data_IF_390825752126
#
_entry.id   IF_390825752126
#
_cell.length_a   1.000
_cell.length_b   1.000
_cell.length_c   1.000
_cell.angle_alpha   90.00
_cell.angle_beta   90.00
_cell.angle_gamma   90.00
#
_symmetry.space_group_name_H-M   'P 1'
#
loop_
_entity.id
_entity.type
_entity.pdbx_description
1 polymer ?
#
# COMPACT_ATOMS: atom_id res chain seq x y z
N UNK A 1 -19.30 -11.84 -8.10
CA UNK A 1 -18.97 -10.74 -9.14
C UNK A 1 -18.58 -10.81 -10.06
N UNK A 2 -17.90 -10.39 -11.17
CA UNK A 2 -17.09 -10.60 -12.53
C UNK A 2 -15.84 -10.24 -12.57
N UNK A 3 -15.79 -9.16 -11.35
CA UNK A 3 -14.61 -8.62 -11.01
C UNK A 3 -13.57 -9.17 -9.72
N UNK A 4 -12.70 -8.83 -9.51
CA UNK A 4 -12.15 -8.67 -7.73
C UNK A 4 -11.26 -7.70 -7.63
N UNK A 5 -10.79 -7.15 -6.18
CA UNK A 5 -10.28 -6.83 -5.65
C UNK A 5 -8.88 -7.00 -5.31
N UNK A 6 -7.70 -6.19 -6.33
CA UNK A 6 -6.42 -6.52 -5.80
C UNK A 6 -5.56 -5.21 -4.44
N UNK A 7 -5.39 -6.17 -3.53
CA UNK A 7 -4.74 -4.63 -2.67
C UNK A 7 -3.27 -5.30 -2.49
N UNK A 8 -2.21 -4.38 -2.70
CA UNK A 8 -1.15 -4.37 -2.32
C UNK A 8 -0.69 -3.71 -1.74
N UNK A 9 0.02 -4.18 -0.40
CA UNK A 9 0.50 -3.68 0.86
C UNK A 9 1.97 -3.65 0.53
N UNK A 10 2.79 -2.26 0.89
CA UNK A 10 4.65 -2.08 1.18
C UNK A 10 5.00 -1.03 2.36
N UNK A 11 5.71 -2.41 3.06
CA UNK A 11 5.85 -2.06 4.35
C UNK A 11 7.39 -1.02 4.07
N UNK A 12 7.61 0.09 5.19
CA UNK A 12 9.04 0.59 5.25
C UNK A 12 10.35 -0.05 5.12
N UNK A 13 11.41 0.25 4.91
CA UNK A 13 12.55 -0.32 5.47
C UNK A 13 12.72 -1.23 6.90
N UNK A 14 12.71 -2.12 7.39
CA UNK A 14 12.90 -3.08 8.43
C UNK A 14 14.45 -2.66 8.85
N UNK A 15 14.99 -1.41 9.42
CA UNK A 15 16.19 -1.60 9.93
C UNK A 15 16.54 -2.77 11.41
N UNK A 16 14.70 -3.09 11.78
CA UNK A 16 14.80 -3.59 13.06
C UNK A 16 14.19 -5.13 13.37
N UNK A 17 13.76 -5.80 12.27
CA UNK A 17 13.07 -7.05 12.22
C UNK A 17 14.07 -7.86 12.28
N UNK A 18 15.85 -7.62 11.35
CA UNK A 18 16.96 -8.64 11.67
C UNK A 18 17.18 -8.85 12.82
N UNK A 19 16.72 -8.32 13.81
CA UNK A 19 16.73 -8.67 15.29
C UNK A 19 15.21 -9.50 15.73
N UNK A 20 15.42 -10.91 16.12
CA UNK A 20 14.75 -11.45 16.52
C UNK A 20 13.27 -10.83 17.43
N UNK A 21 13.14 -10.12 17.54
CA UNK A 21 12.66 -9.01 18.85
C UNK A 21 11.03 -8.99 18.39
N UNK A 22 10.04 -8.72 19.61
CA UNK A 22 8.70 -8.70 19.16
C UNK A 22 8.45 -7.63 19.07
N UNK A 23 8.66 -7.32 17.97
CA UNK A 23 8.39 -5.39 17.40
C UNK A 23 6.65 -5.61 16.76
N UNK A 24 6.43 -5.01 17.77
CA UNK A 24 4.41 -4.75 17.22
C UNK A 24 4.50 -4.78 15.47
N UNK A 25 3.35 -5.27 14.78
CA UNK A 25 3.42 -5.39 13.45
C UNK A 25 2.92 -4.00 13.11
N UNK A 26 3.90 -3.68 11.77
CA UNK A 26 3.63 -2.26 11.03
C UNK A 26 1.99 -1.79 11.01
N UNK A 27 1.02 -0.85 10.70
CA UNK A 27 -0.18 -0.94 10.60
C UNK A 27 -0.65 -1.19 8.79
N UNK A 28 0.39 -0.92 7.50
CA UNK A 28 0.69 -2.31 6.78
C UNK A 28 0.19 -3.45 6.79
N UNK A 29 1.36 -3.90 7.71
CA UNK A 29 0.93 -5.78 7.89
C UNK A 29 -0.21 -5.75 8.82
N UNK A 30 -1.12 -4.65 9.84
CA UNK A 30 -1.72 -5.20 10.32
C UNK A 30 -2.94 -5.19 8.89
N UNK A 31 -2.64 -4.17 8.15
CA UNK A 31 -4.17 -4.35 7.16
C UNK A 31 -4.17 -4.90 6.32
N UNK A 32 -2.62 -5.55 5.72
CA UNK A 32 -2.99 -6.61 5.00
C UNK A 32 -3.15 -8.23 5.71
N UNK A 33 -3.97 -8.38 7.39
CA UNK A 33 -3.87 -9.10 7.73
C UNK A 33 -4.89 -9.30 8.11
N UNK A 34 -5.92 -7.79 7.97
CA UNK A 34 -7.11 -8.15 8.53
C UNK A 34 -8.20 -7.61 7.27
N UNK A 35 -7.48 -7.69 6.08
CA UNK A 35 -8.71 -7.62 4.48
C UNK A 35 -9.11 -8.96 4.67
N UNK A 36 -10.39 -9.46 4.67
CA UNK A 36 -10.89 -10.48 4.18
C UNK A 36 -10.73 -11.69 2.84
N UNK A 37 -10.81 -12.48 2.82
CA UNK A 37 -10.14 -12.91 1.38
C UNK A 37 -12.10 -12.95 0.41
N UNK A 38 -12.88 -11.77 1.21
CA UNK A 38 -14.11 -11.94 -0.47
C UNK A 38 -14.98 -11.35 1.07
N UNK A 39 -15.58 -10.16 -0.12
CA UNK A 39 -16.28 -9.62 0.63
C UNK A 39 -17.80 -8.84 -0.39
N UNK A 40 -19.11 -8.10 0.16
CA UNK A 40 -19.89 -8.05 -0.81
C UNK A 40 -19.61 -6.51 -1.44
N UNK A 41 -20.21 -6.49 -2.81
CA UNK A 41 -20.10 -5.15 -3.60
C UNK A 41 -21.70 -4.31 -3.30
N UNK A 42 -21.86 -3.20 -3.66
CA UNK A 42 -22.82 -2.50 -3.43
C UNK A 42 -24.22 -3.16 -3.55
N UNK A 43 -24.06 -4.11 -4.82
CA UNK A 43 -25.14 -4.91 -5.35
C UNK A 43 -25.35 -6.24 -4.18
N UNK A 44 -24.65 -6.58 -3.30
CA UNK A 44 -24.34 -7.68 -2.23
C UNK A 44 -24.07 -8.78 -3.02
N UNK A 45 -23.05 -8.83 -4.29
CA UNK A 45 -22.46 -9.50 -4.85
C UNK A 45 -21.19 -9.52 -4.09
N UNK A 46 -20.92 -11.30 -4.19
CA UNK A 46 -19.36 -11.46 -3.29
C UNK A 46 -17.97 -11.17 -4.38
N UNK A 47 -17.07 -10.64 -4.28
CA UNK A 47 -15.99 -10.45 -4.80
C UNK A 47 -15.12 -10.30 -4.11
N UNK A 48 -13.83 -11.77 -4.53
CA UNK A 48 -12.66 -11.75 -4.45
C UNK A 48 -11.89 -10.82 -4.01
N UNK A 49 -10.91 -10.88 -2.62
CA UNK A 49 -9.96 -9.49 -2.34
C UNK A 49 -8.59 -10.37 -2.62
N UNK A 50 -8.29 -10.08 -3.32
CA UNK A 50 -6.48 -10.41 -3.07
C UNK A 50 -5.28 -9.79 -2.47
N UNK A 51 -4.93 -10.31 -1.03
CA UNK A 51 -3.71 -9.37 -1.15
C UNK A 51 -2.06 -9.90 -1.20
N UNK A 52 -1.50 -8.79 -1.37
CA UNK A 52 -0.06 -9.02 -1.85
C UNK A 52 0.56 -8.40 -0.81
N UNK A 53 1.55 -8.82 0.25
CA UNK A 53 2.43 -7.92 0.84
C UNK A 53 3.55 -8.28 0.81
N UNK A 54 4.58 -7.01 1.00
CA UNK A 54 6.10 -6.95 0.73
C UNK A 54 6.24 -6.30 1.61
N UNK A 55 7.14 -6.84 2.77
CA UNK A 55 7.96 -6.60 3.92
C UNK A 55 8.82 -5.16 4.14
N UNK A 56 9.40 -5.04 2.53
CA UNK A 56 10.11 -3.83 2.39
C UNK A 56 11.57 -4.33 2.64
N UNK A 57 12.41 -4.58 1.68
CA UNK A 57 13.39 -5.24 1.75
C UNK A 57 14.50 -4.74 2.79
N UNK A 58 15.23 -5.08 3.41
CA UNK A 58 16.78 -4.24 4.06
C UNK A 58 17.73 -4.43 2.71
N UNK A 59 19.23 -4.25 2.86
CA UNK A 59 20.09 -3.85 2.11
C UNK A 59 20.58 -5.37 1.72
N UNK A 60 20.29 -6.78 2.77
CA UNK A 60 20.63 -7.94 2.56
C UNK A 60 20.19 -8.82 1.23
N UNK A 61 19.15 -8.70 0.73
CA UNK A 61 18.89 -9.46 -0.14
C UNK A 61 18.63 -9.28 -1.59
N UNK A 62 19.43 -8.06 -2.18
CA UNK A 62 20.05 -7.76 -3.40
C UNK A 62 20.25 -8.56 -4.03
N UNK A 63 21.55 -9.52 -3.92
CA UNK A 63 22.52 -10.10 -5.18
C UNK A 63 20.86 -11.05 -6.37
N UNK A 64 20.41 -11.68 -5.22
CA UNK A 64 19.69 -12.96 -6.22
C UNK A 64 18.50 -11.87 -7.10
N UNK A 65 18.01 -11.07 -6.53
CA UNK A 65 17.11 -10.48 -6.89
C UNK A 65 17.52 -9.92 -8.05
N UNK A 66 18.93 -9.41 -8.50
CA UNK A 66 18.98 -8.49 -9.40
C UNK A 66 19.72 -9.72 -10.58
N UNK A 67 20.36 -10.85 -10.22
CA UNK A 67 20.17 -12.07 -11.44
C UNK A 67 18.94 -11.72 -12.26
N UNK A 68 18.27 -11.84 -11.24
CA UNK A 68 16.73 -12.29 -12.01
C UNK A 68 15.93 -11.14 -12.67
N UNK A 69 16.18 -9.95 -12.22
CA UNK A 69 15.40 -9.00 -12.70
C UNK A 69 16.57 -7.79 -13.51
N UNK A 70 17.25 -8.40 -14.21
CA UNK A 70 18.65 -7.94 -15.04
C UNK A 70 18.24 -6.55 -15.38
N UNK A 71 19.42 -5.35 -15.21
CA UNK A 71 19.22 -4.27 -15.79
C UNK A 71 18.09 -3.53 -14.84
N UNK A 72 17.81 -3.75 -13.65
CA UNK A 72 16.40 -2.90 -12.41
C UNK A 72 17.53 -2.25 -11.66
N UNK A 73 17.67 -0.86 -11.60
CA UNK A 73 18.10 -0.82 -10.32
C UNK A 73 18.30 -0.67 -8.98
N UNK A 74 18.69 -0.24 -8.39
CA UNK A 74 19.11 -0.83 -6.50
C UNK A 74 17.58 -0.62 -5.43
N UNK A 75 17.25 -1.52 -5.35
CA UNK A 75 16.30 -1.62 -3.89
C UNK A 75 15.11 -1.14 -4.07
N UNK A 76 14.06 -0.28 -4.85
CA UNK A 76 13.44 0.37 -4.80
C UNK A 76 12.92 -0.18 -5.91
N UNK A 77 13.60 -0.29 -7.02
CA UNK A 77 13.19 -0.53 -8.23
C UNK A 77 12.64 -1.89 -8.50
N UNK A 78 13.25 -2.81 -7.10
CA UNK A 78 13.06 -4.06 -7.47
C UNK A 78 11.63 -4.11 -6.64
N UNK A 79 10.84 -3.10 -5.54
CA UNK A 79 9.81 -3.92 -5.29
C UNK A 79 8.86 -3.28 -5.83
N UNK A 80 8.57 -2.31 -6.83
CA UNK A 80 8.45 -1.66 -7.92
C UNK A 80 8.13 -2.26 -8.85
N UNK A 81 9.10 -3.43 -9.30
CA UNK A 81 8.89 -4.49 -10.18
C UNK A 81 8.43 -5.46 -9.69
N UNK A 82 8.54 -6.38 -8.44
CA UNK A 82 7.67 -7.59 -7.67
C UNK A 82 6.34 -6.88 -7.97
N UNK A 83 5.87 -5.81 -7.22
CA UNK A 83 4.41 -5.59 -7.36
C UNK A 83 3.97 -5.41 -8.18
N UNK A 84 4.34 -5.28 -9.28
CA UNK A 84 3.87 -4.48 -10.95
C UNK A 84 3.97 -6.04 -11.81
N UNK A 85 4.53 -6.85 -11.32
CA UNK A 85 4.44 -8.40 -12.06
C UNK A 85 3.16 -8.76 -10.74
N UNK A 86 3.56 -9.17 -10.14
CA UNK A 86 1.92 -9.55 -9.17
C UNK A 86 0.72 -8.91 -10.07
N UNK A 87 0.94 -7.51 -10.20
CA UNK A 87 -0.31 -7.27 -10.95
C UNK A 87 -0.75 -7.75 -11.83
N UNK A 88 0.49 -7.66 -13.15
CA UNK A 88 0.75 -8.45 -14.58
C UNK A 88 -0.10 -9.81 -14.59
N UNK A 89 -0.09 -10.48 -13.67
CA UNK A 89 -0.43 -12.18 -13.20
C UNK A 89 -1.53 -12.32 -12.92
N UNK A 90 -2.55 -11.40 -12.28
CA UNK A 90 -3.54 -11.15 -11.57
C UNK A 90 -4.49 -10.15 -12.22
N UNK A 91 -3.94 -8.83 -12.50
CA UNK A 91 -5.11 -8.03 -13.34
C UNK A 91 -5.82 -8.52 -14.21
N UNK A 92 -7.12 -8.33 -14.68
CA UNK A 92 -8.06 -8.33 -15.81
C UNK A 92 -8.63 -6.94 -15.80
N UNK A 93 -8.88 -6.51 -16.89
CA UNK A 93 -9.91 -5.41 -17.54
C UNK A 93 -11.25 -5.24 -16.40
N UNK A 94 -11.29 -4.03 -15.42
CA UNK A 94 -12.84 -4.56 -14.55
C UNK A 94 -12.15 -4.61 -12.85
N UNK A 95 -11.26 -5.33 -12.62
CA UNK A 95 -10.99 -5.41 -11.76
C UNK A 95 -10.47 -4.28 -10.75
N UNK A 96 -10.38 -3.84 -9.37
CA UNK A 96 -10.50 -2.45 -8.68
C UNK A 96 -8.91 -3.03 -7.91
N UNK A 97 -8.05 -1.72 -8.01
CA UNK A 97 -6.32 -1.84 -7.35
C UNK A 97 -6.20 -0.82 -6.24
N UNK A 98 -6.20 -1.41 -5.40
CA UNK A 98 -5.80 -0.86 -3.88
C UNK A 98 -4.62 -0.91 -3.34
N UNK A 99 -3.84 0.23 -3.02
CA UNK A 99 -2.37 0.35 -3.14
C UNK A 99 -2.05 1.04 -1.47
N UNK A 100 -1.35 0.03 -0.61
CA UNK A 100 -0.96 0.61 0.59
C UNK A 100 0.07 0.72 1.25
N UNK A 101 0.76 1.68 2.08
CA UNK A 101 2.48 1.89 2.16
C UNK A 101 2.53 2.52 3.13
N UNK A 102 3.82 2.28 3.70
CA UNK A 102 4.13 3.18 5.02
C UNK A 102 5.69 3.72 4.46
N UNK A 103 5.97 4.95 4.60
CA UNK A 103 7.45 5.59 4.54
C UNK A 103 7.83 4.66 3.27
N UNK A 104 9.38 4.22 3.22
CA UNK A 104 9.58 3.76 1.65
C UNK A 104 8.54 2.86 0.68
N UNK A 105 7.91 2.56 1.76
CA UNK A 105 6.87 1.44 0.87
C UNK A 105 5.84 2.37 0.55
N UNK A 106 5.47 3.70 0.97
CA UNK A 106 4.52 4.46 0.76
C UNK A 106 5.03 5.23 -0.27
N UNK A 107 6.28 5.34 -0.72
CA UNK A 107 6.95 6.16 -1.81
C UNK A 107 6.71 4.89 -3.38
N UNK A 108 7.45 3.86 -2.49
CA UNK A 108 6.95 2.45 -3.64
C UNK A 108 5.66 2.00 -4.70
N UNK A 109 4.61 2.20 -3.43
CA UNK A 109 2.75 2.28 -3.62
C UNK A 109 2.42 2.88 -4.89
N UNK A 110 3.36 4.39 -4.21
CA UNK A 110 2.83 5.65 -5.31
C UNK A 110 3.33 5.36 -6.75
N UNK A 111 4.56 5.03 -6.64
CA UNK A 111 5.52 4.99 -8.09
C UNK A 111 4.90 3.73 -9.15
N UNK A 112 4.69 2.62 -7.97
CA UNK A 112 3.92 1.95 -8.96
C UNK A 112 2.39 1.92 -9.21
N UNK A 113 1.10 2.90 -8.34
CA UNK A 113 0.31 3.48 -9.43
C UNK A 113 0.26 4.35 -10.11
N UNK A 114 1.23 5.44 -10.19
CA UNK A 114 1.72 6.20 -11.16
C UNK A 114 1.83 5.55 -12.28
N UNK A 115 2.80 4.60 -12.41
CA UNK A 115 3.31 3.53 -13.69
C UNK A 115 1.49 2.71 -14.07
N UNK A 116 1.23 2.60 -13.24
CA UNK A 116 -0.47 1.77 -13.82
C UNK A 116 -0.98 2.40 -14.28
N UNK A 117 -1.57 3.75 -13.79
CA UNK A 117 -1.95 4.65 -14.77
C UNK A 117 -1.82 5.25 -15.93
N UNK A 118 -0.56 5.63 -15.99
CA UNK A 118 0.66 6.35 -17.04
C UNK A 118 0.31 4.99 -17.92
N UNK A 119 0.88 3.90 -18.02
CA UNK A 119 1.53 2.75 -18.97
C UNK A 119 0.12 2.17 -19.19
N UNK A 120 -0.93 1.47 -17.96
CA UNK A 120 -1.14 0.44 -17.84
C UNK A 120 -0.72 -1.17 -17.65
N UNK A 121 -1.12 -1.80 -17.36
CA UNK A 121 -0.98 -3.49 -17.17
C UNK A 121 -0.04 -4.08 -18.37
N UNK A 122 1.09 -4.56 -18.26
CA UNK A 122 1.64 -6.14 -18.90
C UNK A 122 1.00 -6.75 -18.82
N UNK A 123 0.56 -7.89 -19.58
CA UNK A 123 0.03 -9.20 -19.35
C UNK A 123 1.56 -10.22 -18.92
N UNK A 124 1.10 -10.68 -18.34
CA UNK A 124 2.66 -11.84 -17.80
C UNK A 124 3.89 -11.94 -19.01
N UNK A 125 2.88 -12.61 -20.04
CA UNK A 125 3.84 -12.64 -20.73
C UNK A 125 5.10 -11.54 -21.02
N UNK A 126 4.77 -10.42 -21.52
CA UNK A 126 5.22 -9.13 -21.73
C UNK A 126 5.78 -8.72 -20.44
N UNK A 127 6.02 -9.01 -19.88
CA UNK A 127 6.50 -8.78 -18.19
C UNK A 127 8.40 -8.42 -18.65
N UNK A 128 8.82 -9.54 -19.64
CA UNK A 128 10.18 -9.10 -20.41
C UNK A 128 10.20 -7.91 -21.04
N UNK A 129 9.45 -7.00 -21.38
CA UNK A 129 9.26 -5.89 -21.77
C UNK A 129 9.75 -4.61 -20.60
N UNK A 130 9.09 -5.18 -19.20
CA UNK A 130 9.10 -4.06 -18.44
C UNK A 130 10.71 -3.49 -17.93
N UNK A 131 11.66 -4.19 -18.14
CA UNK A 131 13.16 -2.99 -18.26
C UNK A 131 13.36 -1.96 -19.10
N UNK A 132 12.84 -2.12 -20.20
CA UNK A 132 12.79 -1.18 -21.37
C UNK A 132 11.93 -0.08 -21.24
N UNK A 133 10.93 -0.37 -20.89
CA UNK A 133 9.80 0.19 -20.54
C UNK A 133 9.65 1.75 -19.26
N UNK A 134 10.56 0.70 -18.29
CA UNK A 134 10.84 1.50 -16.69
C UNK A 134 11.94 2.27 -17.57
N UNK A 135 13.06 1.94 -18.36
CA UNK A 135 14.04 3.31 -18.31
C UNK A 135 13.16 4.05 -19.07
N UNK A 136 12.41 4.46 -19.90
CA UNK A 136 11.99 5.15 -20.82
C UNK A 136 11.07 5.87 -19.87
N UNK A 137 10.44 5.54 -18.87
CA UNK A 137 9.78 5.88 -17.66
C UNK A 137 9.95 6.54 -17.06
N UNK A 138 11.14 6.61 -16.16
CA UNK A 138 12.31 6.95 -15.31
C UNK A 138 12.73 8.42 -15.87
N UNK A 139 13.39 7.76 -17.87
CA UNK A 139 13.36 9.17 -18.19
C UNK A 139 12.41 10.00 -18.50
N UNK A 140 11.46 10.35 -18.27
CA UNK A 140 10.00 11.12 -18.67
C UNK A 140 10.04 12.62 -18.04
N UNK A 141 11.21 12.65 -17.22
CA UNK A 141 11.55 13.74 -16.21
C UNK A 141 10.25 15.46 -16.84
N UNK A 142 10.00 15.27 -18.15
CA UNK A 142 10.00 16.70 -19.16
C UNK A 142 8.54 17.06 -18.71
N UNK A 143 7.75 16.34 -17.90
CA UNK A 143 6.60 16.64 -17.56
C UNK A 143 5.54 16.36 -18.37
N UNK A 144 5.53 15.96 -19.75
CA UNK A 144 4.77 15.56 -21.03
C UNK A 144 4.26 13.93 -20.27
N UNK A 145 2.99 13.68 -20.85
CA UNK A 145 2.19 12.30 -19.95
C UNK A 145 2.97 11.50 -20.79
N UNK A 146 3.19 10.59 -20.00
CA UNK A 146 4.20 8.71 -20.46
C UNK A 146 3.62 9.32 -21.67
N UNK A 147 2.21 8.49 -21.96
CA UNK A 147 1.35 8.25 -23.20
C UNK A 147 1.70 8.93 -24.53
N UNK A 148 2.60 10.25 -24.23
CA UNK A 148 2.75 10.61 -25.59
C UNK A 148 4.33 9.96 -26.01
N UNK A 149 4.92 9.19 -25.24
CA UNK A 149 6.28 8.73 -25.38
C UNK A 149 6.31 8.02 -26.82
N UNK A 150 7.55 8.10 -27.59
CA UNK A 150 7.89 7.51 -28.56
C UNK A 150 7.79 5.59 -28.03
N UNK A 151 8.07 5.31 -26.97
CA UNK A 151 7.62 3.84 -26.46
C UNK A 151 6.14 3.56 -26.49
N UNK A 152 5.82 4.43 -25.87
CA UNK A 152 4.53 3.74 -25.57
C UNK A 152 3.69 4.03 -26.82
N UNK A 153 3.71 4.88 -27.53
CA UNK A 153 3.08 4.94 -29.02
C UNK A 153 3.47 3.72 -29.66
N UNK A 154 4.67 3.49 -29.59
CA UNK A 154 4.87 2.55 -30.89
C UNK A 154 4.54 1.12 -30.26
N UNK A 155 4.23 0.67 -28.90
CA UNK A 155 4.73 -0.84 -28.36
C UNK A 155 2.84 -0.77 -27.53
N UNK A 156 1.66 0.81 -27.57
CA UNK A 156 0.65 0.12 -26.85
C UNK A 156 -0.39 -1.04 -27.42
N UNK A 157 -0.21 -1.30 -29.00
CA UNK A 157 -1.22 -1.73 -29.35
C UNK A 157 -0.75 -3.15 -29.50
N UNK A 158 0.54 -3.83 -29.57
CA UNK A 158 1.08 -4.62 -29.53
C UNK A 158 0.89 -5.71 -28.36
N UNK A 159 1.49 -4.64 -27.24
CA UNK A 159 1.15 -4.77 -25.76
C UNK A 159 0.18 -5.02 -25.17
N UNK A 160 -1.17 -4.41 -25.79
CA UNK A 160 -2.35 -4.38 -25.17
C UNK A 160 -2.66 -3.46 -24.24
N UNK A 161 -2.17 -2.45 -23.80
CA UNK A 161 -1.90 -1.28 -23.16
C UNK A 161 -3.15 -0.76 -22.81
N UNK A 162 -4.06 -0.83 -21.90
CA UNK A 162 -5.28 -0.31 -21.67
C UNK A 162 -5.08 0.87 -20.62
N UNK A 163 -6.02 2.06 -20.51
CA UNK A 163 -5.96 2.67 -19.40
C UNK A 163 -6.48 2.11 -17.95
N UNK A 164 -6.03 1.95 -16.96
CA UNK A 164 -6.31 1.67 -15.95
C UNK A 164 -6.37 2.67 -14.34
N UNK A 165 -6.99 2.62 -14.19
CA UNK A 165 -7.28 3.20 -12.42
C UNK A 165 -7.37 2.34 -11.39
N UNK A 166 -6.15 3.27 -10.39
CA UNK A 166 -6.08 2.96 -9.30
C UNK A 166 -7.40 3.07 -8.92
N UNK A 167 -8.13 2.47 -7.71
CA UNK A 167 -9.38 2.91 -6.82
C UNK A 167 -8.65 3.82 -5.78
N UNK A 168 -8.01 3.02 -4.91
CA UNK A 168 -6.86 3.62 -3.52
C UNK A 168 -6.01 3.62 -3.51
N UNK A 169 -5.02 5.00 -2.83
CA UNK A 169 -3.31 4.94 -2.78
C UNK A 169 -3.95 5.37 -1.16
N UNK A 170 -3.95 4.64 -0.25
CA UNK A 170 -3.93 4.93 1.06
C UNK A 170 -2.31 4.92 2.03
N UNK A 171 -1.96 6.06 2.15
CA UNK A 171 -0.54 5.56 2.74
C UNK A 171 -0.17 6.23 3.81
N UNK A 172 0.80 5.92 4.61
CA UNK A 172 1.14 6.24 6.41
C UNK A 172 2.27 6.91 6.03
N UNK A 173 2.37 8.45 6.21
CA UNK A 173 3.57 8.80 6.30
C UNK A 173 4.18 9.33 4.99
N UNK A 174 3.96 9.96 4.06
CA UNK A 174 4.50 10.50 3.31
C UNK A 174 4.32 12.40 2.64
N UNK A 175 5.27 12.60 2.59
CA UNK A 175 5.28 14.41 2.01
C UNK A 175 4.78 13.98 0.93
N UNK A 176 3.77 14.61 0.64
CA UNK A 176 3.46 15.17 -0.92
C UNK A 176 2.50 15.02 -1.43
N UNK A 177 0.75 14.76 -0.88
CA UNK A 177 -0.37 14.47 -1.77
C UNK A 177 -1.57 14.38 -0.78
N UNK A 178 -2.55 15.04 -1.08
CA UNK A 178 -3.86 15.24 -0.02
C UNK A 178 -4.06 14.55 1.33
N UNK A 179 -3.57 15.69 3.01
CA UNK A 179 -3.14 14.88 3.81
C UNK A 179 -3.99 14.56 5.14
N UNK A 180 -4.34 13.78 5.33
CA UNK A 180 -4.60 14.17 6.90
C UNK A 180 -3.53 14.03 7.86
N UNK A 181 -3.28 15.11 8.67
CA UNK A 181 -2.41 14.90 9.79
C UNK A 181 -2.36 14.41 11.11
N UNK A 182 -2.09 13.58 11.43
CA UNK A 182 -2.27 12.47 12.90
C UNK A 182 -0.83 13.15 13.48
N UNK A 183 -1.09 14.15 14.98
CA UNK A 183 -0.19 14.26 15.86
C UNK A 183 0.97 13.36 16.06
N UNK A 184 2.45 13.42 15.98
CA UNK A 184 3.21 12.17 16.26
C UNK A 184 4.43 12.16 15.83
N UNK A 185 5.28 11.06 15.61
CA UNK A 185 6.72 10.78 15.12
C UNK A 185 6.21 9.53 14.03
N UNK A 186 7.64 9.81 12.87
CA UNK A 186 7.31 9.08 12.10
C UNK A 186 6.99 7.63 12.39
N UNK A 187 7.69 7.33 13.46
CA UNK A 187 7.72 5.11 13.92
C UNK A 187 5.91 4.97 14.14
N UNK A 188 5.20 6.25 14.91
CA UNK A 188 4.35 6.24 15.55
C UNK A 188 3.08 5.97 14.47
N UNK A 189 3.12 6.74 13.65
CA UNK A 189 2.28 7.32 12.75
C UNK A 189 2.11 5.50 11.52
N UNK A 190 3.25 4.99 11.48
CA UNK A 190 3.22 3.98 10.84
C UNK A 190 3.03 2.48 11.58
N UNK A 191 2.96 2.73 13.22
CA UNK A 191 3.10 1.55 14.09
C UNK A 191 4.42 0.67 14.14
N UNK A 192 4.97 1.40 14.12
CA UNK A 192 6.86 0.60 13.95
C UNK A 192 7.39 0.95 15.65
N UNK A 193 7.06 1.34 16.60
CA UNK A 193 8.13 1.89 17.77
C UNK A 193 7.60 0.89 18.82
N UNK A 194 8.67 -0.14 19.32
CA UNK A 194 7.93 -0.13 21.08
C UNK A 194 9.66 0.33 21.66
N UNK A 195 9.42 1.48 21.98
CA UNK A 195 10.57 1.88 22.94
C UNK A 195 10.12 2.04 23.93
N UNK A 196 10.50 1.20 25.25
CA UNK A 196 9.86 1.37 26.16
C UNK A 196 10.02 2.73 27.35
N UNK A 197 10.78 3.23 26.58
CA UNK A 197 11.18 4.90 27.56
C UNK A 197 9.96 5.61 27.30
N UNK A 198 8.83 5.73 25.74
CA UNK A 198 8.39 6.28 25.85
C UNK A 198 6.69 5.92 25.13
N UNK A 199 6.89 4.50 25.33
CA UNK A 199 5.78 3.70 24.90
C UNK A 199 4.02 3.73 25.24
N UNK A 200 3.65 4.34 26.35
CA UNK A 200 2.09 4.28 26.66
C UNK A 200 1.40 5.41 25.80
N UNK A 201 1.97 6.48 25.78
CA UNK A 201 1.33 7.59 24.91
C UNK A 201 1.24 7.86 23.17
N UNK A 202 2.30 7.10 22.42
CA UNK A 202 2.24 7.15 21.66
C UNK A 202 1.96 5.86 20.35
N UNK A 203 1.58 4.70 21.23
CA UNK A 203 1.23 3.87 20.19
C UNK A 203 -0.39 4.02 20.30
N UNK A 204 -1.25 4.54 20.99
CA UNK A 204 -2.41 4.80 20.90
C UNK A 204 -2.49 5.90 19.36
N UNK A 205 -1.93 6.90 19.33
CA UNK A 205 -1.60 7.45 17.81
C UNK A 205 -1.53 6.14 16.17
N UNK A 206 -0.96 5.21 16.57
CA UNK A 206 -0.70 4.31 15.23
C UNK A 206 -1.66 3.66 15.40
N UNK A 207 -2.49 2.96 16.88
CA UNK A 207 -4.28 2.39 16.82
C UNK A 207 -4.94 3.56 16.04
N UNK A 208 -5.51 4.98 16.16
CA UNK A 208 -6.01 5.76 15.49
C UNK A 208 -5.92 5.78 14.41
N UNK A 209 -4.55 6.11 13.90
CA UNK A 209 -4.33 6.33 12.56
C UNK A 209 -4.59 5.31 11.47
N UNK A 210 -4.86 4.17 12.22
CA UNK A 210 -5.06 2.52 11.49
C UNK A 210 -6.50 2.43 11.52
N UNK A 211 -7.33 2.72 12.96
CA UNK A 211 -9.24 2.54 12.72
C UNK A 211 -9.54 3.77 12.03
N UNK A 212 -8.77 5.02 11.39
CA UNK A 212 -9.28 6.01 10.93
C UNK A 212 -9.09 5.22 9.10
N UNK A 213 -8.54 4.90 8.75
CA UNK A 213 -8.30 4.17 7.51
C UNK A 213 -9.34 2.78 7.76
N UNK A 214 -9.21 2.05 8.37
CA UNK A 214 -9.83 1.07 8.03
C UNK A 214 -11.71 1.71 8.07
N UNK A 215 -12.02 2.38 8.68
CA UNK A 215 -13.18 3.16 8.75
C UNK A 215 -13.42 3.81 7.13
N UNK A 216 -12.28 4.57 6.95
CA UNK A 216 -12.62 5.50 5.17
C UNK A 216 -12.93 3.90 4.23
N UNK A 217 -12.08 2.75 4.52
CA UNK A 217 -12.58 1.53 3.86
C UNK A 217 -13.83 0.78 4.08
N UNK A 218 -13.95 0.91 5.15
CA UNK A 218 -15.60 -0.08 5.31
C UNK A 218 -16.55 -0.02 4.42
N UNK A 219 -16.63 0.64 3.55
CA UNK A 219 -17.37 0.60 2.31
C UNK A 219 -16.85 -0.32 1.31
N UNK A 220 -15.75 -0.25 0.87
CA UNK A 220 -14.92 -1.14 -0.14
C UNK A 220 -14.09 -1.79 -0.23
N UNK A 221 -14.11 -2.14 1.02
CA UNK A 221 -13.10 -3.42 1.95
C UNK A 221 -13.83 -4.09 3.12
N UNK A 222 -13.87 -5.44 2.63
CA UNK A 222 -14.28 -6.08 3.58
C UNK A 222 -13.14 -6.89 4.83
N UNK A 223 -13.32 -6.98 5.70
CA UNK A 223 -12.37 -7.12 6.94
C UNK A 223 -12.43 -8.30 7.26
N UNK A 224 -11.47 -9.57 8.34
CA UNK A 224 -12.15 -10.55 8.78
C UNK A 224 -12.61 -10.21 10.59
N UNK A 225 -13.81 -10.51 10.67
CA UNK A 225 -14.00 -10.21 11.95
C UNK A 225 -13.18 -10.26 13.29
N UNK A 226 -12.63 -11.66 13.53
CA UNK A 226 -11.81 -11.67 13.98
C UNK A 226 -10.01 -10.66 14.22
N UNK A 227 -10.20 -10.41 13.36
CA UNK A 227 -8.74 -8.96 13.04
C UNK A 227 -9.76 -7.56 13.37
N UNK A 228 -10.93 -7.42 13.25
CA UNK A 228 -11.16 -5.90 13.68
C UNK A 228 -12.11 -6.60 15.14
N UNK A 229 -12.33 -7.29 15.76
CA UNK A 229 -12.46 -7.41 17.10
C UNK A 229 -10.89 -7.34 17.38
N UNK A 230 -9.73 -8.02 17.39
CA UNK A 230 -8.71 -7.51 17.65
C UNK A 230 -8.33 -6.32 17.77
N UNK A 231 -8.36 -5.71 16.78
CA UNK A 231 -8.26 -4.28 16.71
C UNK A 231 -8.78 -3.46 17.71
N UNK A 232 -10.15 -3.77 17.78
CA UNK A 232 -10.77 -2.96 19.02
C UNK A 232 -10.24 -2.84 20.44
N UNK A 233 -10.11 -4.54 20.29
CA UNK A 233 -9.29 -4.70 21.98
C UNK A 233 -7.55 -3.91 21.97
N UNK A 234 -7.45 -4.30 21.58
CA UNK A 234 -5.97 -3.25 21.52
C UNK A 234 -6.14 -2.04 21.52
N UNK A 235 -6.92 -1.50 20.93
CA UNK A 235 -6.98 0.10 21.29
C UNK A 235 -7.90 0.11 22.08
N UNK A 236 -8.29 -0.56 23.29
CA UNK A 236 -9.58 -0.42 24.45
C UNK A 236 -8.41 -0.68 25.49
N UNK A 237 -7.06 -1.59 25.45
CA UNK A 237 -6.14 -1.68 25.86
C UNK A 237 -5.23 -0.61 25.91
N UNK A 238 -4.87 0.22 24.64
CA UNK A 238 -4.21 1.11 24.36
C UNK A 238 -4.78 2.68 25.61
N UNK A 239 -6.05 2.57 25.37
CA UNK A 239 -6.62 3.64 26.67
C UNK A 239 -6.75 3.43 27.89
N UNK A 240 -6.93 2.49 28.16
CA UNK A 240 -6.76 1.75 29.56
C UNK A 240 -5.45 2.39 29.98
N UNK A 241 -4.30 1.81 29.54
CA UNK A 241 -2.91 2.46 29.58
C UNK A 241 -2.80 3.77 30.34
N UNK A 242 -3.50 4.59 29.23
CA UNK A 242 -3.15 5.80 29.21
C UNK A 242 -4.31 6.91 30.56
N UNK A 243 -4.90 5.63 31.03
CA UNK A 243 -5.86 6.20 32.34
C UNK A 243 -7.30 7.45 31.33
N UNK A 244 -7.13 7.37 29.90
CA UNK A 244 -8.40 8.23 29.49
C UNK A 244 -9.37 7.64 29.42
N UNK A 245 -10.46 8.68 30.44
CA UNK A 245 -12.07 7.11 30.82
C UNK A 245 -12.99 8.06 29.83
N UNK A 246 -12.86 9.17 29.24
CA UNK A 246 -13.84 10.17 28.14
C UNK A 246 -13.14 10.29 27.07
N UNK A 247 -13.97 10.00 25.52
CA UNK A 247 -13.83 10.39 24.70
C UNK A 247 -13.30 11.78 23.57
N UNK A 248 -12.56 10.83 22.78
CA UNK A 248 -12.62 11.69 21.21
C UNK A 248 -11.87 13.18 21.42
N UNK A 249 -10.76 13.44 21.23
CA UNK A 249 -9.77 14.77 20.94
C UNK A 249 -9.83 14.82 19.21
N UNK A 250 -11.01 13.99 18.55
CA UNK A 250 -10.99 14.21 17.25
C UNK A 250 -12.38 14.30 16.78
N UNK A 251 -13.06 15.61 16.05
CA UNK A 251 -14.23 16.37 16.51
C UNK A 251 -14.98 15.39 15.11
N UNK A 252 -15.97 15.47 14.72
CA UNK A 252 -16.78 14.77 13.69
C UNK A 252 -15.73 14.56 12.58
N UNK A 253 -15.67 14.01 11.50
CA UNK A 253 -15.52 14.19 10.16
C UNK A 253 -16.18 15.01 9.26
N UNK A 254 -15.77 15.96 9.37
CA UNK A 254 -16.51 17.28 8.42
C UNK A 254 -16.10 16.82 7.14
N UNK A 255 -17.11 16.93 6.01
CA UNK A 255 -17.19 16.88 4.52
C UNK A 255 -16.44 17.82 4.31
N UNK A 256 -15.13 17.70 3.52
CA UNK A 256 -14.44 19.12 3.13
C UNK A 256 -15.03 19.88 2.16
N UNK A 257 -16.24 19.50 1.66
CA UNK A 257 -17.09 20.13 0.71
C UNK A 257 -18.38 20.75 0.68
N UNK A 258 -18.88 20.72 2.49
CA UNK A 258 -20.00 21.56 2.60
C UNK A 258 -19.09 23.00 3.43
#
# INVERSE_FOLDING_TARGET
ASYKRIILCADGTWLASDVGDKSAPSNVAKLARAVANSGPDAEGNLVKQIVSYHSGLGTGDLPLQKAIYGGIGWGLDIDVVQIYDFISNNYQPGDELFFFGFSRGAFTVRSVASLVCDVGVLSAVHMSRFAEMWEVYRANIGGDPFRKSEWYRNNKEELGLTDVRVKVVGVWDTVGALQCWFPGIHGNIGGQRDDAYTSAKFEEIGHNTFAWMVDNLSGMLSFEDAAIKTLIEDHRRALNAINIANGWGCGPIVDNFS
#
